data_IF_697750532530
#
_entry.id   IF_697750532530
#
_cell.length_a   1.000
_cell.length_b   1.000
_cell.length_c   1.000
_cell.angle_alpha   90.00
_cell.angle_beta   90.00
_cell.angle_gamma   90.00
#
_symmetry.space_group_name_H-M   'P 1'
#
loop_
_entity.id
_entity.type
_entity.pdbx_description
1 polymer ?
#
# COMPACT_ATOMS: atom_id res chain seq x y z
N UNK A 1 -6.40 -11.53 -15.00
CA UNK A 1 -6.95 -10.71 -13.50
C UNK A 1 -7.78 -9.49 -13.74
N UNK A 2 -8.87 -9.53 -13.53
CA UNK A 2 -9.52 -8.55 -14.01
C UNK A 2 -9.52 -7.34 -13.47
N UNK A 3 -10.39 -6.24 -13.61
CA UNK A 3 -9.69 -4.28 -13.31
C UNK A 3 -10.19 -4.46 -11.75
N UNK A 4 -11.37 -5.25 -11.62
CA UNK A 4 -11.98 -4.84 -10.01
C UNK A 4 -10.83 -5.72 -9.17
N UNK A 5 -10.53 -6.82 -9.73
CA UNK A 5 -9.47 -7.54 -8.74
C UNK A 5 -8.41 -6.63 -8.17
N UNK A 6 -7.73 -6.05 -9.54
CA UNK A 6 -6.54 -5.33 -9.24
C UNK A 6 -6.78 -4.19 -8.54
N UNK A 7 -7.81 -4.01 -8.72
CA UNK A 7 -8.75 -2.40 -7.54
C UNK A 7 -8.36 -2.82 -6.32
N UNK A 8 -8.83 -4.15 -6.05
CA UNK A 8 -9.06 -4.92 -4.83
C UNK A 8 -7.72 -4.81 -3.77
N UNK A 9 -7.07 -5.24 -4.86
CA UNK A 9 -5.74 -5.74 -4.26
C UNK A 9 -4.79 -4.16 -3.87
N UNK A 10 -5.02 -3.29 -4.73
CA UNK A 10 -4.35 -2.00 -4.45
C UNK A 10 -4.98 -1.36 -3.42
N UNK A 11 -6.59 -1.50 -3.15
CA UNK A 11 -6.91 -1.16 -1.73
C UNK A 11 -6.63 -1.94 -0.36
N UNK A 12 -6.41 -3.59 -0.65
CA UNK A 12 -5.86 -3.93 0.59
C UNK A 12 -4.48 -3.59 0.37
N UNK A 13 -3.67 -3.43 -0.40
CA UNK A 13 -2.17 -2.69 0.02
C UNK A 13 -2.20 -1.53 0.90
N UNK A 14 -3.16 -0.57 0.60
CA UNK A 14 -3.53 0.63 0.86
C UNK A 14 -3.81 0.58 2.23
N UNK A 15 -4.44 0.24 2.63
CA UNK A 15 -5.19 -0.59 3.80
C UNK A 15 -4.13 -1.25 4.88
N UNK A 16 -3.36 -2.12 4.87
CA UNK A 16 -2.54 -2.54 5.13
C UNK A 16 -1.18 -1.81 5.62
N UNK A 17 -1.05 -0.95 4.74
CA UNK A 17 0.30 0.65 5.11
C UNK A 17 -0.11 1.24 6.14
N UNK A 18 -1.56 1.59 6.34
CA UNK A 18 -1.86 2.18 7.12
C UNK A 18 -2.14 1.68 8.22
N UNK A 19 -2.47 0.28 8.68
CA UNK A 19 -2.83 -0.82 9.60
C UNK A 19 -1.50 -0.74 10.67
N UNK A 20 -0.35 -0.87 9.44
CA UNK A 20 0.86 -0.76 10.05
C UNK A 20 1.48 0.67 10.61
N UNK A 21 0.98 1.24 9.51
CA UNK A 21 1.66 3.32 10.36
C UNK A 21 0.77 3.40 11.81
N UNK A 22 -0.51 2.96 11.83
CA UNK A 22 -1.28 3.28 13.01
C UNK A 22 -0.39 2.10 14.03
N UNK A 23 -0.11 1.05 13.99
CA UNK A 23 0.67 0.39 14.91
C UNK A 23 1.81 0.71 15.75
N UNK A 24 2.21 2.12 14.34
CA UNK A 24 3.97 2.16 15.07
C UNK A 24 3.21 3.61 15.96
N UNK A 25 2.32 3.97 15.28
CA UNK A 25 1.90 5.15 16.17
C UNK A 25 1.04 4.98 17.57
N UNK A 26 0.25 3.91 17.91
CA UNK A 26 -0.05 2.86 19.26
C UNK A 26 0.91 2.61 20.06
N UNK A 27 2.32 2.42 19.46
CA UNK A 27 3.30 1.92 20.39
C UNK A 27 3.81 -0.09 20.31
N UNK A 28 2.85 -0.36 19.67
CA UNK A 28 3.29 -1.66 18.96
C UNK A 28 4.56 -1.98 18.89
N UNK A 29 5.34 -1.23 18.05
CA UNK A 29 6.91 -1.35 17.59
C UNK A 29 7.38 0.18 17.10
N UNK A 30 8.33 0.42 17.38
CA UNK A 30 9.00 1.49 17.25
C UNK A 30 8.72 2.43 16.10
N UNK A 31 7.97 3.48 16.12
CA UNK A 31 6.83 3.93 14.83
C UNK A 31 8.29 4.44 13.91
N UNK A 32 9.25 4.35 13.76
CA UNK A 32 10.76 4.62 12.57
C UNK A 32 10.10 3.57 11.60
N UNK A 33 10.15 1.94 12.41
CA UNK A 33 9.96 0.61 11.69
C UNK A 33 8.51 0.90 10.90
N UNK A 34 7.45 1.41 11.12
CA UNK A 34 5.91 1.33 10.82
C UNK A 34 6.73 2.41 9.56
N UNK A 35 7.01 3.64 9.71
CA UNK A 35 6.76 4.53 8.67
C UNK A 35 7.73 3.97 7.56
N UNK A 36 8.51 3.22 7.61
CA UNK A 36 9.42 2.57 6.15
C UNK A 36 8.78 1.57 5.89
N UNK A 37 7.80 0.87 6.84
CA UNK A 37 7.37 -0.12 6.10
C UNK A 37 5.95 0.09 5.36
N UNK A 38 5.49 0.98 5.75
CA UNK A 38 4.26 1.61 5.41
C UNK A 38 4.63 2.38 4.08
N UNK A 39 5.49 3.27 4.05
CA UNK A 39 6.21 3.66 2.91
C UNK A 39 6.58 2.35 1.71
N UNK A 40 7.30 1.80 2.15
CA UNK A 40 7.77 0.70 1.04
C UNK A 40 6.24 0.14 0.20
N UNK A 41 5.06 -0.46 1.53
CA UNK A 41 4.05 -0.89 0.98
C UNK A 41 3.42 -0.33 -0.15
N UNK A 42 3.39 1.22 0.23
CA UNK A 42 2.66 2.36 -1.12
C UNK A 42 3.37 2.61 -1.76
N UNK A 43 4.46 2.38 -1.47
CA UNK A 43 5.41 2.25 -3.46
C UNK A 43 4.93 1.15 -4.04
N UNK A 44 5.45 0.00 -3.73
CA UNK A 44 4.83 -1.29 -4.28
C UNK A 44 3.37 -1.14 -4.74
N UNK A 45 2.52 -0.67 -4.08
CA UNK A 45 1.17 -0.17 -4.60
C UNK A 45 0.91 0.68 -5.71
N UNK A 46 1.89 1.82 -5.61
CA UNK A 46 2.30 3.00 -6.62
C UNK A 46 2.67 2.03 -7.91
N UNK A 47 3.72 1.20 -7.93
CA UNK A 47 4.40 0.42 -8.93
C UNK A 47 3.24 -0.20 -9.65
N UNK A 48 2.73 -0.95 -8.87
CA UNK A 48 1.80 -2.30 -9.12
C UNK A 48 0.62 -1.41 -10.13
N UNK A 49 0.11 -0.30 -9.99
CA UNK A 49 -0.70 0.41 -10.33
C UNK A 49 -0.21 0.97 -11.63
N UNK A 50 1.11 1.61 -11.99
CA UNK A 50 1.70 1.94 -13.08
C UNK A 50 1.58 0.66 -13.66
N UNK A 51 2.55 -0.38 -13.79
CA UNK A 51 2.93 -1.91 -14.41
C UNK A 51 1.53 -2.67 -14.51
N UNK A 52 0.80 -2.81 -13.69
CA UNK A 52 0.32 -3.58 -13.72
C UNK A 52 -1.49 -3.21 -13.78
N UNK A 53 -1.80 -2.62 -13.24
CA UNK A 53 -3.15 -2.14 -13.01
C UNK A 53 -3.15 -0.43 -13.88
N UNK A 54 -4.08 -0.73 -14.71
CA UNK A 54 -4.77 0.86 -15.89
C UNK A 54 -3.79 1.65 -16.64
N UNK A 55 -4.68 1.46 -17.88
CA UNK A 55 -3.45 2.45 -18.82
C UNK A 55 -4.06 3.81 -18.35
N UNK A 56 -2.67 4.44 -17.78
CA UNK A 56 -2.65 6.43 -17.26
C UNK A 56 -3.21 6.49 -18.64
N UNK A 57 -4.12 7.00 -18.56
CA UNK A 57 -5.19 7.40 -20.00
C UNK A 57 -4.35 9.17 -20.39
N UNK A 58 -3.20 8.58 -20.39
CA UNK A 58 -1.79 9.72 -21.54
C UNK A 58 -1.79 9.48 -22.70
#
# INVERSE_FOLDING_TARGET
MDNNQKNFVLYILGVIGLLILLGGIFGLYDWKYGVVIALVIWIIGGAYRTYFGVPSNR
#
